data_IF_442067132091
#
_entry.id   IF_442067132091
#
_cell.length_a   1.000
_cell.length_b   1.000
_cell.length_c   1.000
_cell.angle_alpha   90.00
_cell.angle_beta   90.00
_cell.angle_gamma   90.00
#
_symmetry.space_group_name_H-M   'P 1'
#
loop_
_entity.id
_entity.type
_entity.pdbx_description
1 polymer ?
#
# COMPACT_ATOMS: atom_id res chain seq x y z
N UNK A 1 69.77 -4.60 -23.72
CA UNK A 1 69.96 -5.97 -23.06
C UNK A 1 70.17 -5.58 -21.64
N UNK A 2 69.56 -6.08 -20.43
CA UNK A 2 69.12 -7.48 -19.70
C UNK A 2 67.95 -8.04 -19.34
N UNK A 3 67.82 -9.19 -19.98
CA UNK A 3 66.62 -9.88 -19.35
C UNK A 3 66.60 -10.61 -18.32
N UNK A 4 65.68 -10.56 -16.84
CA UNK A 4 64.91 -11.93 -16.74
C UNK A 4 64.30 -11.54 -15.32
N UNK A 5 64.22 -12.69 -15.21
CA UNK A 5 62.47 -12.72 -13.93
C UNK A 5 62.63 -13.18 -12.46
N UNK A 6 60.84 -12.71 -11.99
CA UNK A 6 60.55 -13.44 -10.64
C UNK A 6 59.12 -13.32 -10.62
N UNK A 7 58.74 -14.22 -11.39
CA UNK A 7 57.41 -14.82 -10.65
C UNK A 7 57.75 -15.49 -9.10
N UNK A 8 56.64 -14.61 -8.57
CA UNK A 8 56.00 -15.23 -7.04
C UNK A 8 54.73 -15.78 -7.38
N UNK A 9 53.95 -16.63 -7.52
CA UNK A 9 53.11 -16.87 -7.35
C UNK A 9 52.14 -16.63 -5.97
N UNK A 10 51.14 -15.63 -6.12
CA UNK A 10 49.85 -15.32 -4.93
C UNK A 10 48.93 -16.19 -5.22
N UNK A 11 49.08 -17.54 -4.24
CA UNK A 11 47.70 -17.96 -4.22
C UNK A 11 46.67 -17.24 -3.98
N UNK A 12 45.58 -17.44 -4.60
CA UNK A 12 44.12 -16.91 -4.77
C UNK A 12 43.59 -17.56 -3.79
N UNK A 13 43.48 -17.31 -2.54
CA UNK A 13 42.59 -17.76 -1.57
C UNK A 13 41.06 -17.52 -1.93
N UNK A 14 40.60 -18.08 -2.62
CA UNK A 14 39.02 -17.94 -3.10
C UNK A 14 38.72 -18.36 -1.92
N UNK A 15 37.80 -17.06 -0.94
CA UNK A 15 36.83 -16.74 0.02
C UNK A 15 35.25 -17.69 -0.61
N UNK A 16 35.30 -19.16 -0.46
CA UNK A 16 34.12 -19.61 -0.35
C UNK A 16 33.77 -19.12 1.07
N UNK A 17 32.18 -18.53 0.63
CA UNK A 17 31.03 -17.62 2.16
C UNK A 17 30.84 -16.68 2.23
N UNK A 18 31.40 -15.79 0.98
CA UNK A 18 30.22 -14.43 0.93
C UNK A 18 29.25 -14.83 0.52
N UNK A 19 27.77 -14.29 1.17
CA UNK A 19 26.66 -14.57 0.95
C UNK A 19 26.37 -13.90 -0.30
N UNK A 20 25.82 -14.17 -1.32
CA UNK A 20 25.80 -13.67 -2.38
C UNK A 20 24.62 -12.39 -2.55
N UNK A 21 25.50 -10.90 -3.20
CA UNK A 21 24.86 -9.79 -3.33
C UNK A 21 23.47 -10.29 -4.09
N UNK A 22 22.44 -9.93 -3.13
CA UNK A 22 20.88 -9.77 -3.36
C UNK A 22 21.35 -8.75 -4.88
N UNK A 23 21.00 -9.08 -5.54
CA UNK A 23 20.69 -8.17 -7.22
C UNK A 23 19.92 -7.41 -6.34
N UNK A 24 20.01 -5.98 -6.80
CA UNK A 24 19.02 -5.15 -6.24
C UNK A 24 17.78 -5.06 -7.02
N UNK A 25 17.76 -6.14 -8.32
CA UNK A 25 16.64 -6.37 -9.24
C UNK A 25 15.72 -7.74 -8.60
N UNK A 26 16.35 -8.28 -7.80
CA UNK A 26 15.52 -9.32 -7.48
C UNK A 26 14.78 -8.59 -5.87
N UNK A 27 15.13 -7.61 -5.62
CA UNK A 27 14.43 -7.23 -4.27
C UNK A 27 13.12 -6.17 -4.85
N UNK A 28 13.21 -5.59 -5.97
CA UNK A 28 12.65 -4.90 -6.96
C UNK A 28 11.21 -5.90 -7.53
N UNK A 29 11.42 -6.77 -7.96
CA UNK A 29 10.32 -7.79 -8.94
C UNK A 29 10.01 -8.41 -6.80
N UNK A 30 10.14 -9.17 -6.58
CA UNK A 30 9.78 -9.33 -5.19
C UNK A 30 8.77 -8.31 -4.48
N UNK A 31 9.24 -7.23 -4.38
CA UNK A 31 8.26 -6.63 -3.59
C UNK A 31 7.14 -6.06 -4.73
N UNK A 32 7.06 -6.02 -6.36
CA UNK A 32 6.27 -5.70 -7.16
C UNK A 32 5.51 -7.24 -7.26
N UNK A 33 5.93 -8.00 -7.13
CA UNK A 33 5.18 -9.41 -7.16
C UNK A 33 3.90 -9.44 -5.82
N UNK A 34 4.46 -9.23 -4.63
CA UNK A 34 4.29 -9.47 -3.51
C UNK A 34 3.01 -8.41 -3.87
N UNK A 35 3.02 -7.37 -4.01
CA UNK A 35 2.27 -5.77 -3.81
C UNK A 35 0.90 -6.18 -5.17
N UNK A 36 1.55 -6.74 -6.28
CA UNK A 36 0.36 -7.14 -7.18
C UNK A 36 -0.48 -8.04 -6.94
N UNK A 37 0.04 -9.44 -6.14
CA UNK A 37 -0.54 -10.41 -5.73
C UNK A 37 -1.70 -9.77 -4.13
N UNK A 38 -1.24 -9.10 -3.58
CA UNK A 38 -2.08 -8.40 -2.40
C UNK A 38 -2.93 -7.94 -2.79
N UNK A 39 -2.90 -6.73 -3.78
CA UNK A 39 -3.75 -5.83 -4.55
C UNK A 39 -5.00 -6.58 -4.77
N UNK A 40 -4.75 -7.97 -5.75
CA UNK A 40 -5.56 -8.39 -6.08
C UNK A 40 -6.70 -9.38 -5.57
N UNK A 41 -5.64 -9.79 -4.24
CA UNK A 41 -6.53 -9.99 -3.05
C UNK A 41 -7.24 -9.28 -2.51
N UNK A 42 -6.92 -8.20 -2.14
CA UNK A 42 -7.96 -6.71 -1.78
C UNK A 42 -9.36 -7.03 -3.07
N UNK A 43 -9.24 -6.96 -4.37
CA UNK A 43 -9.98 -6.98 -4.94
C UNK A 43 -10.93 -8.69 -4.75
N UNK A 44 -10.40 -9.55 -4.67
CA UNK A 44 -11.53 -10.44 -4.66
C UNK A 44 -11.92 -10.34 -3.07
N UNK A 45 -11.09 -9.98 -2.14
CA UNK A 45 -11.84 -9.56 -0.63
C UNK A 45 -12.77 -8.72 -0.82
N UNK A 46 -12.80 -7.83 -1.70
CA UNK A 46 -14.14 -7.01 -1.62
C UNK A 46 -15.83 -7.69 -2.21
N UNK A 47 -15.26 -8.16 -3.47
CA UNK A 47 -15.86 -9.42 -4.02
C UNK A 47 -16.77 -10.21 -2.92
N UNK A 48 -15.83 -10.83 -1.88
CA UNK A 48 -16.00 -11.73 -0.81
C UNK A 48 -17.10 -10.69 0.57
N UNK A 49 -16.79 -9.73 0.34
CA UNK A 49 -17.30 -8.71 1.88
C UNK A 49 -18.87 -8.79 1.07
N UNK A 50 -18.87 -8.49 0.03
CA UNK A 50 -20.45 -8.16 -0.26
C UNK A 50 -21.56 -9.45 0.21
N UNK A 51 -21.36 -10.57 0.17
CA UNK A 51 -21.70 -11.57 0.35
C UNK A 51 -21.87 -11.72 1.80
N UNK A 52 -20.83 -11.02 2.90
CA UNK A 52 -20.92 -11.22 4.07
C UNK A 52 -21.55 -10.54 4.72
N UNK A 53 -21.99 -8.75 4.54
CA UNK A 53 -22.46 -7.63 4.64
C UNK A 53 -24.44 -8.25 4.64
N UNK A 54 -24.96 -7.25 5.46
CA UNK A 54 -26.19 -7.44 5.37
C UNK A 54 -26.76 -6.52 3.87
N UNK A 55 -27.84 -6.72 2.95
CA UNK A 55 -27.67 -6.02 2.06
C UNK A 55 -28.48 -4.98 2.17
N UNK A 56 -28.02 -4.08 1.11
CA UNK A 56 -27.97 -2.54 0.97
C UNK A 56 -26.68 -1.80 0.34
N UNK A 57 -27.66 -0.54 -0.47
CA UNK A 57 -26.70 0.35 -1.34
C UNK A 57 -25.30 0.98 -0.89
N UNK A 58 -25.42 1.41 0.35
CA UNK A 58 -24.15 1.99 0.45
C UNK A 58 -22.89 0.50 1.18
N UNK A 59 -23.54 -0.12 1.81
CA UNK A 59 -22.61 -2.33 1.84
C UNK A 59 -22.22 -1.94 0.70
N UNK A 60 -22.84 -2.39 -0.43
CA UNK A 60 -22.28 -2.61 -1.95
C UNK A 60 -21.24 -1.49 -2.60
N UNK A 61 -21.85 -0.21 -2.45
CA UNK A 61 -20.95 0.70 -2.79
C UNK A 61 -19.75 0.92 -2.04
N UNK A 62 -19.81 0.70 -0.25
CA UNK A 62 -18.49 0.64 0.07
C UNK A 62 -17.65 -0.59 -0.11
N UNK A 63 -18.22 -1.99 -0.60
CA UNK A 63 -17.38 -2.92 -1.03
C UNK A 63 -16.89 -2.64 -2.63
N UNK A 64 -17.62 -1.76 -3.43
CA UNK A 64 -16.53 -1.48 -4.70
C UNK A 64 -15.69 -0.75 -4.46
N UNK A 65 -15.74 0.26 -3.28
CA UNK A 65 -14.32 1.44 -3.17
C UNK A 65 -13.14 0.52 -2.34
N UNK A 66 -13.72 -0.05 -1.87
CA UNK A 66 -13.00 -1.29 -1.50
C UNK A 66 -12.11 -2.16 -2.69
N UNK A 67 -12.65 -2.39 -3.84
CA UNK A 67 -12.48 -3.20 -5.04
C UNK A 67 -11.25 -1.76 -5.98
N UNK A 68 -11.89 -0.91 -6.16
CA UNK A 68 -11.69 0.23 -6.70
C UNK A 68 -9.94 0.54 -6.31
N UNK A 69 -9.79 0.54 -5.09
CA UNK A 69 -9.02 0.77 -4.08
C UNK A 69 -7.60 -0.03 -4.41
N UNK A 70 -8.16 -1.31 -4.43
CA UNK A 70 -7.29 -2.83 -4.87
C UNK A 70 -6.94 -2.81 -5.98
N UNK A 71 -7.56 -2.06 -7.25
CA UNK A 71 -7.26 -1.88 -8.77
C UNK A 71 -6.41 -0.62 -9.11
N UNK A 72 -6.65 0.30 -7.69
CA UNK A 72 -5.51 1.68 -8.24
C UNK A 72 -4.58 1.09 -7.22
N UNK A 73 -4.33 0.02 -6.33
CA UNK A 73 -2.69 -0.54 -5.89
C UNK A 73 -2.65 -1.69 -7.22
N UNK A 74 -3.26 -2.11 -8.29
CA UNK A 74 -2.76 -3.23 -9.22
C UNK A 74 -1.93 -2.26 -10.38
N UNK A 75 -2.52 -0.82 -10.41
CA UNK A 75 -1.75 0.04 -11.52
C UNK A 75 -0.49 0.11 -11.08
N UNK A 76 -0.41 0.86 -9.79
CA UNK A 76 1.05 1.36 -8.92
C UNK A 76 1.94 0.34 -9.13
N UNK A 77 1.85 -1.14 -9.07
CA UNK A 77 2.33 -2.05 -9.17
C UNK A 77 2.47 -2.48 -10.57
N UNK A 78 1.67 -2.25 -11.61
CA UNK A 78 2.11 -2.14 -12.91
C UNK A 78 3.14 -0.58 -13.78
N UNK A 79 2.58 0.23 -12.88
CA UNK A 79 3.26 1.44 -13.33
C UNK A 79 4.10 2.04 -12.35
N UNK A 80 5.44 1.79 -12.41
CA UNK A 80 6.48 2.31 -11.43
C UNK A 80 6.95 3.59 -11.48
N UNK A 81 6.87 3.89 -10.99
CA UNK A 81 7.47 5.61 -10.81
C UNK A 81 9.35 5.58 -11.17
N UNK A 82 9.53 6.23 -11.96
CA UNK A 82 10.28 6.73 -12.41
C UNK A 82 11.92 6.87 -11.29
N UNK A 83 11.60 7.62 -10.38
CA UNK A 83 12.55 7.99 -9.28
C UNK A 83 11.61 8.53 -8.07
N UNK A 84 12.06 8.64 -6.68
CA UNK A 84 11.06 9.12 -5.69
C UNK A 84 11.62 10.81 -5.56
N UNK A 85 10.59 11.51 -5.12
CA UNK A 85 10.50 12.63 -5.56
C UNK A 85 11.14 13.17 -3.57
N UNK A 86 10.90 12.67 -2.97
CA UNK A 86 10.88 12.32 -1.37
C UNK A 86 12.03 12.42 -1.45
N UNK A 87 13.15 11.84 -2.02
CA UNK A 87 14.65 11.11 -1.63
C UNK A 87 15.59 11.93 -2.25
N UNK A 88 14.98 12.11 -3.76
CA UNK A 88 15.81 12.62 -4.97
C UNK A 88 15.49 13.94 -4.88
N UNK A 89 16.61 14.85 -5.17
CA UNK A 89 16.09 16.22 -5.62
C UNK A 89 16.25 16.56 -7.42
N UNK A 90 17.06 15.71 -7.65
CA UNK A 90 17.02 15.85 -9.60
C UNK A 90 15.34 15.19 -9.95
N UNK A 91 14.77 14.19 -9.05
CA UNK A 91 13.45 13.60 -9.19
C UNK A 91 12.55 14.55 -9.29
N UNK A 92 12.45 15.30 -8.13
CA UNK A 92 11.56 16.27 -7.72
C UNK A 92 11.84 17.66 -8.66
N UNK A 93 12.81 18.13 -8.89
CA UNK A 93 12.77 19.04 -10.27
C UNK A 93 11.96 18.77 -11.37
N UNK A 94 12.24 17.47 -11.91
CA UNK A 94 11.55 17.12 -13.12
C UNK A 94 10.37 16.64 -12.74
N UNK A 95 10.07 16.26 -11.69
CA UNK A 95 8.40 16.18 -11.56
C UNK A 95 7.39 17.52 -11.48
N UNK A 96 8.50 18.77 -11.31
CA UNK A 96 7.96 20.28 -10.81
C UNK A 96 7.52 20.60 -12.26
N UNK A 97 8.73 20.31 -13.51
CA UNK A 97 8.89 20.68 -14.71
C UNK A 97 8.26 19.84 -15.62
N UNK A 98 7.20 18.60 -14.94
CA UNK A 98 6.31 18.23 -16.07
C UNK A 98 7.22 17.06 -16.90
N UNK A 99 8.59 17.19 -16.40
CA UNK A 99 9.72 16.05 -17.44
C UNK A 99 9.17 14.54 -17.44
N UNK A 100 8.71 14.32 -16.53
CA UNK A 100 8.45 12.52 -15.52
C UNK A 100 7.54 11.92 -16.79
N UNK A 101 8.04 10.55 -16.64
CA UNK A 101 7.13 9.66 -17.70
C UNK A 101 5.63 9.70 -17.67
N UNK A 102 4.98 9.19 -18.55
CA UNK A 102 3.51 8.70 -18.23
C UNK A 102 2.94 7.76 -17.05
N UNK A 103 3.52 6.46 -16.89
CA UNK A 103 3.68 5.71 -15.93
C UNK A 103 4.12 6.44 -14.82
N UNK A 104 4.73 7.95 -14.45
CA UNK A 104 4.71 8.10 -13.31
C UNK A 104 3.76 9.21 -13.09
N UNK A 105 3.08 9.62 -13.77
CA UNK A 105 1.77 10.36 -13.73
C UNK A 105 0.71 9.66 -13.27
N UNK A 106 0.56 8.75 -14.04
CA UNK A 106 -0.12 7.68 -13.91
C UNK A 106 -0.55 7.15 -12.45
N UNK A 107 0.63 6.81 -12.17
CA UNK A 107 1.29 5.87 -10.75
C UNK A 107 0.62 6.88 -9.45
N UNK A 108 1.14 8.41 -9.85
CA UNK A 108 0.42 9.31 -8.87
C UNK A 108 -1.17 9.36 -8.64
N UNK A 109 -1.47 9.42 -9.74
CA UNK A 109 -2.97 9.38 -9.66
C UNK A 109 -3.92 8.25 -9.72
N UNK A 110 -3.49 7.06 -9.70
CA UNK A 110 -3.99 5.86 -9.18
C UNK A 110 -3.41 5.76 -7.64
N UNK A 111 -2.38 5.99 -7.33
CA UNK A 111 -2.41 5.65 -5.47
C UNK A 111 -3.09 6.97 -4.94
N UNK A 112 -3.62 8.48 -5.43
CA UNK A 112 -4.52 9.44 -4.89
C UNK A 112 -5.97 8.80 -4.82
N UNK A 113 -6.50 8.24 -6.21
CA UNK A 113 -7.70 7.54 -6.20
C UNK A 113 -7.99 6.93 -5.57
N UNK A 114 -6.87 5.78 -5.49
CA UNK A 114 -7.39 4.51 -4.27
C UNK A 114 -6.97 4.60 -2.91
N UNK A 115 -6.62 5.76 -2.32
CA UNK A 115 -6.47 6.78 -1.31
C UNK A 115 -7.74 7.36 -0.91
N UNK A 116 -8.08 7.44 -1.86
CA UNK A 116 -9.76 8.25 -1.64
C UNK A 116 -10.95 7.49 -1.89
N UNK A 117 -10.83 6.28 -2.44
CA UNK A 117 -11.40 5.14 -2.19
C UNK A 117 -11.59 4.62 -1.29
N UNK A 118 -9.95 3.83 -0.68
CA UNK A 118 -10.29 3.31 0.73
C UNK A 118 -10.78 4.30 2.07
N UNK A 119 -10.95 5.97 1.80
CA UNK A 119 -11.39 6.62 2.92
C UNK A 119 -12.96 6.86 2.45
N UNK A 120 -13.63 6.51 1.42
CA UNK A 120 -14.69 6.08 1.10
C UNK A 120 -15.59 5.02 1.42
N UNK A 121 -14.66 3.97 1.79
CA UNK A 121 -15.12 2.37 2.07
C UNK A 121 -15.36 2.75 3.46
N UNK A 122 -14.56 3.50 4.65
CA UNK A 122 -14.63 3.70 5.72
C UNK A 122 -15.90 4.33 6.24
N UNK A 123 -16.26 5.26 5.62
CA UNK A 123 -17.63 5.75 5.90
C UNK A 123 -18.54 5.38 5.02
N UNK A 124 -18.69 4.80 4.04
CA UNK A 124 -19.82 3.83 3.09
C UNK A 124 -20.01 3.28 4.25
N UNK A 125 -19.20 1.96 4.83
CA UNK A 125 -19.42 0.57 5.42
C UNK A 125 -20.12 1.17 7.08
N UNK A 126 -18.94 2.07 7.57
CA UNK A 126 -19.34 2.72 8.84
C UNK A 126 -20.79 3.22 8.80
N UNK A 127 -20.89 3.69 7.93
CA UNK A 127 -22.99 3.92 7.65
C UNK A 127 -23.75 3.07 7.65
N UNK A 128 -23.06 2.29 7.07
CA UNK A 128 -24.04 0.83 6.61
C UNK A 128 -24.27 -0.09 7.64
N UNK A 129 -23.26 -0.33 8.85
CA UNK A 129 -23.42 -1.27 9.63
C UNK A 129 -23.75 -0.95 11.02
N UNK A 130 -23.83 0.82 10.88
CA UNK A 130 -24.40 1.15 12.28
C UNK A 130 -25.63 0.63 12.61
N UNK A 131 -26.14 -0.04 12.25
CA UNK A 131 -27.56 -0.94 12.53
C UNK A 131 -27.77 -2.04 12.59
N UNK A 132 -26.43 -2.87 13.05
CA UNK A 132 -26.40 -4.00 12.37
C UNK A 132 -25.71 -4.45 13.92
N UNK A 133 -26.00 -4.99 14.63
CA UNK A 133 -25.84 -5.35 16.33
C UNK A 133 -24.64 -6.21 16.17
N UNK A 134 -23.69 -7.01 15.20
CA UNK A 134 -22.72 -7.71 15.19
C UNK A 134 -21.49 -7.21 14.90
N UNK A 135 -21.97 -5.72 14.05
CA UNK A 135 -20.85 -5.04 13.73
C UNK A 135 -20.73 -3.55 14.11
N UNK A 136 -21.55 -3.13 15.16
CA UNK A 136 -21.38 -1.88 15.86
C UNK A 136 -19.49 -1.74 16.05
N UNK A 137 -18.89 -2.72 16.24
CA UNK A 137 -17.47 -1.95 16.77
C UNK A 137 -17.09 -1.59 15.53
N UNK A 138 -17.26 -2.40 14.29
CA UNK A 138 -16.72 -2.25 13.04
C UNK A 138 -17.20 -0.57 12.04
N UNK A 139 -18.68 -0.19 12.52
CA UNK A 139 -19.20 0.62 12.45
C UNK A 139 -18.45 1.90 13.15
N UNK A 140 -18.37 1.88 14.37
CA UNK A 140 -17.39 3.14 15.05
C UNK A 140 -16.07 3.10 14.60
N UNK A 141 -15.61 2.37 14.42
CA UNK A 141 -14.23 2.37 13.84
C UNK A 141 -14.32 2.87 12.25
N UNK A 142 -14.64 2.29 11.34
CA UNK A 142 -15.23 3.24 10.30
C UNK A 142 -15.15 4.23 9.99
N UNK A 143 -16.01 5.06 11.03
CA UNK A 143 -16.62 6.40 11.20
C UNK A 143 -15.66 6.82 11.59
N UNK A 144 -14.94 6.58 12.90
CA UNK A 144 -13.80 7.69 13.56
C UNK A 144 -12.21 7.17 12.99
N UNK A 145 -12.01 6.15 12.31
CA UNK A 145 -10.91 5.93 11.43
C UNK A 145 -11.21 7.13 10.06
N UNK A 146 -12.14 7.23 9.41
CA UNK A 146 -12.67 8.03 8.52
C UNK A 146 -11.98 9.80 8.85
N UNK A 147 -12.52 10.37 9.98
CA UNK A 147 -12.31 11.65 10.57
C UNK A 147 -10.81 11.37 10.49
N UNK A 148 -10.54 10.74 11.17
CA UNK A 148 -8.69 10.45 11.59
C UNK A 148 -7.78 10.91 10.02
N UNK A 149 -7.96 9.29 9.24
CA UNK A 149 -7.69 9.53 7.93
C UNK A 149 -7.66 10.55 6.97
N UNK A 150 -8.69 10.87 6.64
CA UNK A 150 -9.02 12.44 5.57
C UNK A 150 -8.34 13.45 7.02
N UNK A 151 -8.11 13.95 7.56
CA UNK A 151 -7.55 14.70 8.30
C UNK A 151 -5.85 14.59 8.02
N UNK A 152 -5.09 12.91 8.30
CA UNK A 152 -4.17 12.44 8.10
C UNK A 152 -3.81 12.77 6.71
N UNK A 153 -4.65 12.57 5.71
CA UNK A 153 -4.19 12.48 4.55
C UNK A 153 -4.16 13.87 4.00
N UNK A 154 -5.01 15.18 4.39
CA UNK A 154 -4.71 16.21 4.35
C UNK A 154 -3.52 16.90 5.18
N UNK A 155 -2.88 16.59 6.40
CA UNK A 155 -1.85 17.09 6.38
C UNK A 155 -0.37 16.28 5.16
N UNK A 156 -0.53 15.26 5.05
CA UNK A 156 -0.32 14.52 4.02
C UNK A 156 0.59 14.90 2.77
N UNK A 157 -1.00 15.59 2.45
CA UNK A 157 -0.58 16.68 0.91
C UNK A 157 -0.50 17.34 1.37
N UNK A 158 -0.40 18.59 2.19
CA UNK A 158 0.33 19.45 2.75
C UNK A 158 1.77 19.72 2.24
N UNK A 159 2.29 18.69 3.50
CA UNK A 159 3.94 17.37 3.49
C UNK A 159 4.32 17.20 2.17
N UNK A 160 3.24 16.68 1.28
CA UNK A 160 3.98 16.53 -0.13
C UNK A 160 3.90 17.47 -1.27
N UNK A 161 3.34 18.43 -0.98
CA UNK A 161 3.47 19.82 -1.60
C UNK A 161 4.25 20.82 -1.44
N UNK A 162 5.16 20.72 -0.57
CA UNK A 162 6.12 21.20 0.08
C UNK A 162 7.21 20.88 0.45
N UNK A 163 7.22 19.31 0.07
CA UNK A 163 8.56 18.58 -0.32
C UNK A 163 9.11 18.44 1.26
N UNK A 164 8.52 17.89 1.95
CA UNK A 164 8.75 18.29 4.02
C UNK A 164 9.19 16.77 4.05
N UNK A 165 10.28 17.29 5.28
CA UNK A 165 11.15 15.77 5.63
C UNK A 165 10.01 15.15 6.11
N UNK A 166 10.29 13.82 6.14
CA UNK A 166 9.51 12.80 6.55
C UNK A 166 8.30 12.67 5.77
N UNK A 167 8.00 12.55 4.27
CA UNK A 167 6.87 12.32 3.90
C UNK A 167 6.62 10.55 3.63
N UNK A 168 7.71 9.76 3.33
CA UNK A 168 7.80 9.02 3.14
C UNK A 168 7.35 7.83 4.47
N UNK A 169 8.20 8.28 5.74
CA UNK A 169 7.29 7.94 6.57
C UNK A 169 6.05 7.94 6.98
N UNK A 170 5.84 8.96 7.05
CA UNK A 170 4.23 9.84 7.11
C UNK A 170 3.27 8.58 6.43
N UNK A 171 3.15 8.61 5.02
CA UNK A 171 2.95 7.63 4.13
C UNK A 171 2.41 6.24 4.58
N UNK A 172 3.32 5.55 4.94
CA UNK A 172 3.78 4.68 5.44
C UNK A 172 2.81 3.64 6.34
N UNK A 173 2.65 4.78 7.27
CA UNK A 173 1.84 5.04 8.60
C UNK A 173 0.60 4.84 8.07
N UNK A 174 -0.05 5.60 7.09
CA UNK A 174 -0.91 5.97 6.31
C UNK A 174 -1.50 4.62 5.85
N UNK A 175 -0.40 3.83 5.12
CA UNK A 175 -0.80 2.21 4.44
C UNK A 175 -0.95 1.30 5.14
N UNK A 176 0.27 1.74 6.24
CA UNK A 176 -0.27 0.53 7.61
C UNK A 176 -2.30 1.06 8.11
N UNK A 177 -2.30 2.24 8.37
CA UNK A 177 -3.67 2.25 8.48
C UNK A 177 -4.60 1.05 7.90
N UNK A 178 -4.84 2.14 6.46
CA UNK A 178 -5.88 1.45 5.34
C UNK A 178 -5.55 -0.37 5.19
N UNK A 179 -4.33 -1.29 5.79
CA UNK A 179 -4.15 -2.65 5.79
C UNK A 179 -4.65 -2.56 7.44
N UNK A 180 -4.61 -1.56 7.93
CA UNK A 180 -5.30 -2.43 9.82
C UNK A 180 -6.69 -1.87 9.31
N UNK A 181 -7.48 -1.40 8.84
CA UNK A 181 -9.19 -0.90 8.23
C UNK A 181 -9.23 -2.68 7.40
N UNK A 182 -8.56 -3.18 6.19
CA UNK A 182 -8.82 -4.25 5.87
C UNK A 182 -8.97 -5.76 6.36
N UNK A 183 -7.84 -5.51 7.30
CA UNK A 183 -7.94 -6.51 8.98
C UNK A 183 -9.04 -6.50 9.30
N UNK A 184 -9.71 -5.17 10.00
CA UNK A 184 -10.95 -5.24 10.75
C UNK A 184 -11.97 -5.84 9.93
N UNK A 185 -12.63 -5.80 9.07
CA UNK A 185 -13.26 -5.81 7.51
C UNK A 185 -13.42 -7.80 7.81
N UNK A 186 -11.74 -8.03 7.76
CA UNK A 186 -11.98 -9.42 7.71
C UNK A 186 -11.82 -10.11 9.22
N UNK A 187 -11.78 -10.07 10.08
CA UNK A 187 -11.63 -10.38 11.05
C UNK A 187 -13.31 -10.33 12.02
N UNK A 188 -14.16 -9.25 11.98
CA UNK A 188 -14.77 -8.27 12.64
C UNK A 188 -16.08 -10.03 12.52
N UNK A 189 -16.11 -10.72 11.62
CA UNK A 189 -16.98 -11.72 11.61
C UNK A 189 -16.81 -13.31 12.09
N UNK A 190 -15.10 -13.44 12.33
CA UNK A 190 -14.58 -14.33 13.14
C UNK A 190 -14.95 -14.38 14.70
N UNK A 191 -15.32 -12.98 15.03
CA UNK A 191 -15.36 -12.64 16.09
C UNK A 191 -16.79 -13.11 16.91
N UNK A 192 -17.80 -12.74 15.93
CA UNK A 192 -19.03 -12.61 16.19
C UNK A 192 -19.26 -14.63 15.99
N UNK A 193 -18.24 -15.30 15.41
CA UNK A 193 -19.25 -16.99 15.49
C UNK A 193 -18.54 -17.86 16.55
N UNK A 194 -17.53 -17.32 17.15
CA UNK A 194 -16.56 -17.66 18.29
C UNK A 194 -17.20 -17.05 19.53
N UNK A 195 -17.53 -16.04 19.39
CA UNK A 195 -18.59 -15.61 20.88
C UNK A 195 -20.03 -16.01 21.49
N UNK A 196 -20.23 -17.40 20.21
CA UNK A 196 -21.36 -18.03 20.95
C UNK A 196 -21.52 -19.14 21.35
N UNK A 197 -20.13 -19.26 22.27
CA UNK A 197 -19.73 -20.35 22.94
C UNK A 197 -19.40 -19.82 24.53
N UNK A 198 -20.41 -19.23 25.05
CA UNK A 198 -20.27 -19.19 26.75
C UNK A 198 -21.55 -19.26 27.33
N UNK A 199 -21.34 -20.50 28.21
CA UNK A 199 -22.74 -21.07 28.79
C UNK A 199 -23.01 -19.84 29.60
#
# INVERSE_FOLDING_TARGET
MIRAPHTAGGALRRSRGAPRPVRRDDGERLFRTATLLAAMAMVVFAAGLRHRLPPGALGTAGCWAVGLSGLGAVADALLPLDCAPSVDAICRRNEEHGNLSWPHQAHSWSSVLGAAALLASLWLLGRHLRSAPGWRGVSVLGRVGFALLVTYSGVLTVMTAFYLPGVGLVQRIQELAFSAWLAVLALARRQSRGGCSRP
#
